data_IF_231081185121
#
_entry.id   IF_231081185121
#
_cell.length_a   1.000
_cell.length_b   1.000
_cell.length_c   1.000
_cell.angle_alpha   90.00
_cell.angle_beta   90.00
_cell.angle_gamma   90.00
#
_symmetry.space_group_name_H-M   'P 1'
#
loop_
_entity.id
_entity.type
_entity.pdbx_description
1 polymer ?
#
# COMPACT_ATOMS: atom_id res chain seq x y z
N UNK A 1 6.48 40.29 11.07
CA UNK A 1 6.79 39.05 11.03
C UNK A 1 5.18 38.92 10.25
N UNK A 2 5.24 38.00 9.32
CA UNK A 2 4.34 37.59 8.18
C UNK A 2 2.78 36.40 9.26
N UNK A 3 1.91 37.14 9.54
CA UNK A 3 0.88 36.08 10.26
C UNK A 3 0.47 34.96 9.18
N UNK A 4 1.18 33.68 9.13
CA UNK A 4 0.92 32.39 8.25
C UNK A 4 -0.44 32.20 8.74
N UNK A 5 -1.45 32.53 7.58
CA UNK A 5 -2.90 32.02 7.69
C UNK A 5 -2.83 30.54 8.16
N UNK A 6 -3.61 30.11 9.03
CA UNK A 6 -3.54 28.26 9.30
C UNK A 6 -4.21 28.26 8.02
N UNK A 7 -3.99 27.11 7.33
CA UNK A 7 -4.55 26.27 6.10
C UNK A 7 -5.93 25.73 6.72
N UNK A 8 -6.98 25.71 6.35
CA UNK A 8 -7.96 25.43 6.47
C UNK A 8 -8.42 23.95 5.91
N UNK A 9 -7.68 22.76 6.33
CA UNK A 9 -8.09 22.02 5.67
C UNK A 9 -10.09 21.39 5.09
N UNK A 10 -10.35 21.16 4.51
CA UNK A 10 -11.53 20.36 4.42
C UNK A 10 -10.90 18.61 4.59
N UNK A 11 -12.13 18.21 4.67
CA UNK A 11 -12.33 16.66 4.93
C UNK A 11 -12.13 16.07 4.24
N UNK A 12 -11.71 16.39 2.64
CA UNK A 12 -10.75 15.46 1.22
C UNK A 12 -9.40 15.95 1.46
N UNK A 13 -9.05 17.24 1.88
CA UNK A 13 -7.55 16.91 2.49
C UNK A 13 -6.77 16.05 3.27
N UNK A 14 -7.75 15.93 4.39
CA UNK A 14 -7.58 14.88 5.43
C UNK A 14 -8.10 13.34 5.15
N UNK A 15 -8.45 13.52 4.10
CA UNK A 15 -8.73 11.83 3.43
C UNK A 15 -7.39 11.28 2.51
N UNK A 16 -6.89 12.80 1.83
CA UNK A 16 -5.81 12.81 0.80
C UNK A 16 -4.39 12.24 2.22
N UNK A 17 -4.10 13.17 2.96
CA UNK A 17 -2.99 12.80 3.64
C UNK A 17 -3.05 11.67 4.58
N UNK A 18 -4.60 10.91 4.95
CA UNK A 18 -4.56 9.56 5.14
C UNK A 18 -4.47 8.31 3.99
N UNK A 19 -4.51 8.76 3.00
CA UNK A 19 -3.96 8.16 2.14
C UNK A 19 -2.48 7.90 1.43
N UNK A 20 -1.74 8.77 1.87
CA UNK A 20 -0.67 9.40 1.47
C UNK A 20 0.12 8.38 3.04
N UNK A 21 -0.52 8.96 4.07
CA UNK A 21 0.14 8.22 4.92
C UNK A 21 0.08 6.89 5.00
N UNK A 22 -0.47 5.86 4.56
CA UNK A 22 -1.17 4.90 4.50
C UNK A 22 -0.09 3.91 3.81
N UNK A 23 0.03 4.38 2.53
CA UNK A 23 1.15 3.87 1.49
C UNK A 23 2.54 4.99 1.81
N UNK A 24 2.98 5.85 2.73
CA UNK A 24 3.95 6.21 2.88
C UNK A 24 3.96 7.13 1.45
N UNK A 25 4.14 6.91 0.42
CA UNK A 25 4.14 7.94 -1.23
C UNK A 25 3.31 7.54 -1.83
N UNK A 26 2.62 8.56 -2.65
CA UNK A 26 1.81 8.16 -3.99
C UNK A 26 2.24 9.15 -5.02
N UNK A 27 2.09 8.44 -6.38
CA UNK A 27 1.87 9.56 -7.52
C UNK A 27 0.61 10.26 -7.84
N UNK A 28 0.81 11.42 -8.69
CA UNK A 28 -0.49 12.05 -9.08
C UNK A 28 -1.91 11.34 -9.87
N UNK A 29 -1.51 10.03 -10.40
CA UNK A 29 -2.51 9.26 -11.39
C UNK A 29 -2.97 8.70 -9.58
N UNK A 30 -2.40 8.01 -8.40
CA UNK A 30 -3.42 7.71 -7.40
C UNK A 30 -3.78 8.29 -6.55
N UNK A 31 -3.68 9.84 -6.68
CA UNK A 31 -4.54 11.09 -6.15
C UNK A 31 -5.65 11.09 -6.98
N UNK A 32 -5.61 11.09 -8.36
CA UNK A 32 -7.03 10.91 -9.18
C UNK A 32 -7.64 10.12 -9.34
N UNK A 33 -7.25 9.15 -8.90
CA UNK A 33 -8.18 7.97 -8.84
C UNK A 33 -8.82 7.73 -8.13
N UNK A 34 -8.26 7.83 -6.35
CA UNK A 34 -8.64 7.41 -5.44
C UNK A 34 -10.49 8.26 -4.91
N UNK A 35 -9.33 9.85 -5.69
CA UNK A 35 -10.60 10.97 -5.08
C UNK A 35 -11.37 11.69 -6.12
N UNK A 36 -11.46 10.82 -7.22
CA UNK A 36 -12.13 11.07 -8.54
C UNK A 36 -12.08 12.40 -8.66
N UNK A 37 -10.34 12.74 -8.80
CA UNK A 37 -10.29 14.53 -9.30
C UNK A 37 -9.74 14.11 -11.00
N UNK A 38 -9.66 15.58 -11.66
CA UNK A 38 -9.70 15.74 -12.74
C UNK A 38 -7.95 15.79 -12.38
N UNK A 39 -7.08 15.85 -13.74
CA UNK A 39 -5.46 16.26 -13.14
C UNK A 39 -5.26 17.61 -12.54
N UNK A 40 -5.81 18.89 -13.55
CA UNK A 40 -5.89 20.16 -12.88
C UNK A 40 -6.41 19.95 -11.83
N UNK A 41 -7.25 19.48 -10.94
CA UNK A 41 -8.01 20.02 -9.88
C UNK A 41 -6.89 19.02 -8.51
N UNK A 42 -6.47 18.10 -9.33
CA UNK A 42 -5.64 16.81 -8.13
C UNK A 42 -4.28 18.00 -8.20
N UNK A 43 -3.29 18.77 -8.99
CA UNK A 43 -2.55 19.67 -8.44
C UNK A 43 -2.57 20.65 -7.97
N UNK A 44 -4.03 21.26 -8.42
CA UNK A 44 -3.85 22.13 -7.70
C UNK A 44 -3.85 22.02 -5.89
N UNK A 45 -5.12 20.59 -5.30
CA UNK A 45 -5.00 20.13 -4.27
C UNK A 45 -3.93 20.15 -4.07
N UNK A 46 -2.97 19.35 -4.65
CA UNK A 46 -1.08 19.07 -3.91
C UNK A 46 -0.14 20.25 -3.72
N UNK A 47 -0.25 21.06 -4.85
CA UNK A 47 0.29 22.54 -4.47
C UNK A 47 0.48 22.84 -3.46
N UNK A 48 -1.68 23.01 -3.18
CA UNK A 48 -1.97 23.68 -1.80
C UNK A 48 -1.40 23.02 -0.43
N UNK A 49 -1.23 21.66 -0.54
CA UNK A 49 -0.60 21.16 0.28
C UNK A 49 1.01 20.88 0.87
N UNK A 50 1.51 21.57 -1.06
CA UNK A 50 2.90 21.94 -0.70
C UNK A 50 2.94 22.93 -0.46
N UNK A 51 2.62 24.13 -0.72
CA UNK A 51 2.64 25.30 0.19
C UNK A 51 2.46 25.80 1.41
N UNK A 52 1.48 24.52 2.45
CA UNK A 52 1.02 24.72 3.58
C UNK A 52 1.92 23.91 4.60
N UNK A 53 2.99 23.25 3.92
CA UNK A 53 3.98 22.38 4.14
C UNK A 53 4.01 20.85 4.73
N UNK A 54 2.71 20.53 4.49
CA UNK A 54 2.07 19.36 4.76
C UNK A 54 2.30 17.74 4.16
N UNK A 55 2.66 18.26 2.56
CA UNK A 55 3.30 17.61 1.43
C UNK A 55 4.84 17.62 1.08
N UNK A 56 5.06 17.02 0.51
CA UNK A 56 6.72 16.54 -0.30
C UNK A 56 6.33 16.59 -1.40
N UNK A 57 6.75 16.77 -2.62
CA UNK A 57 7.05 16.26 -4.10
C UNK A 57 8.36 15.81 -4.46
N UNK A 58 8.38 14.91 -4.83
CA UNK A 58 9.76 14.76 -5.06
C UNK A 58 10.32 13.45 -6.20
N UNK A 59 10.96 14.05 -7.44
CA UNK A 59 10.78 13.11 -8.26
C UNK A 59 11.91 11.90 -8.22
N UNK A 60 12.34 11.23 -8.29
CA UNK A 60 13.17 9.39 -7.89
C UNK A 60 13.47 9.32 -9.28
N UNK A 61 12.17 9.08 -10.31
CA UNK A 61 13.14 8.62 -11.34
C UNK A 61 13.12 9.38 -13.05
N UNK A 62 13.93 9.90 -13.65
CA UNK A 62 13.96 10.86 -14.88
C UNK A 62 12.83 10.06 -15.86
N UNK A 63 12.17 10.81 -16.15
CA UNK A 63 10.45 10.68 -17.65
C UNK A 63 9.55 9.53 -16.66
N UNK A 64 9.36 9.58 -14.50
CA UNK A 64 8.22 9.18 -14.29
C UNK A 64 7.62 10.70 -13.44
N UNK A 65 6.56 9.94 -13.27
CA UNK A 65 5.42 11.04 -12.45
C UNK A 65 6.01 11.24 -11.08
N UNK A 66 6.58 12.36 -10.22
CA UNK A 66 6.93 12.51 -9.24
C UNK A 66 6.32 11.75 -8.04
N UNK A 67 6.36 11.58 -7.07
CA UNK A 67 5.73 11.17 -5.74
C UNK A 67 5.03 11.97 -4.37
N UNK A 68 4.12 11.89 -3.99
CA UNK A 68 4.02 12.72 -3.05
C UNK A 68 4.24 11.64 -1.69
N UNK A 69 4.96 12.49 -0.62
CA UNK A 69 4.92 12.28 0.73
C UNK A 69 4.64 13.37 1.73
N UNK A 70 4.35 12.67 3.15
CA UNK A 70 3.88 13.86 3.92
C UNK A 70 5.43 14.10 4.58
N UNK A 71 5.46 15.47 4.95
CA UNK A 71 6.44 16.16 6.08
C UNK A 71 5.78 15.78 7.36
N UNK A 72 6.30 15.52 8.25
CA UNK A 72 5.95 15.50 9.83
C UNK A 72 4.84 16.20 10.36
N UNK A 73 4.65 17.59 9.74
CA UNK A 73 3.63 18.12 9.82
C UNK A 73 2.19 17.74 9.19
N UNK A 74 2.51 17.71 8.22
CA UNK A 74 1.06 16.53 7.35
C UNK A 74 0.63 15.08 8.08
N UNK A 75 2.22 14.38 8.46
CA UNK A 75 1.86 13.32 9.28
C UNK A 75 0.41 13.26 10.68
N UNK A 76 0.93 14.65 10.94
CA UNK A 76 0.30 14.85 12.24
C UNK A 76 -1.27 14.25 11.87
N UNK A 77 -1.79 13.78 12.92
CA UNK A 77 -3.01 13.28 13.55
C UNK A 77 -3.31 11.89 12.59
N UNK A 78 -2.75 11.35 11.70
CA UNK A 78 -2.79 10.64 10.59
C UNK A 78 -2.36 9.20 10.86
N UNK A 79 -2.11 8.56 12.57
CA UNK A 79 -1.60 7.50 13.01
C UNK A 79 0.15 6.95 12.86
N UNK A 80 0.26 6.99 11.70
CA UNK A 80 1.60 6.55 11.83
C UNK A 80 2.51 7.63 11.38
N UNK A 81 4.23 7.85 11.57
CA UNK A 81 5.00 8.47 11.03
C UNK A 81 5.38 8.53 10.09
N UNK A 82 5.72 9.51 9.55
CA UNK A 82 5.94 10.37 8.21
C UNK A 82 6.99 9.20 7.42
N UNK A 83 7.71 8.71 6.10
CA UNK A 83 8.85 7.74 6.01
C UNK A 83 9.83 8.43 6.35
N UNK A 84 10.97 8.20 7.04
CA UNK A 84 12.05 8.85 6.83
C UNK A 84 12.86 8.44 5.32
N UNK A 85 12.66 7.85 4.47
CA UNK A 85 13.62 8.00 3.30
C UNK A 85 12.64 7.01 2.27
N UNK A 86 12.84 7.01 1.13
CA UNK A 86 12.15 6.37 -0.23
C UNK A 86 13.34 5.26 -0.14
N UNK A 87 12.59 3.75 -0.52
CA UNK A 87 13.02 2.21 -0.66
C UNK A 87 13.43 2.43 -1.76
N UNK A 88 14.34 2.47 -2.54
CA UNK A 88 14.25 2.47 -4.16
C UNK A 88 14.33 1.13 -4.35
N UNK A 89 14.48 0.42 -3.50
CA UNK A 89 14.84 -1.48 -3.99
C UNK A 89 13.45 -1.97 -4.21
N UNK A 90 12.75 -1.17 -3.54
CA UNK A 90 10.83 -1.60 -3.25
C UNK A 90 10.00 -0.49 -3.86
N UNK A 91 10.82 0.40 -4.67
CA UNK A 91 10.08 1.50 -5.18
C UNK A 91 8.37 0.97 -6.09
N UNK A 92 9.28 0.05 -7.23
CA UNK A 92 7.95 -0.14 -8.32
C UNK A 92 6.74 -1.39 -7.66
N UNK A 93 7.55 -2.18 -6.59
CA UNK A 93 7.07 -2.85 -5.60
C UNK A 93 5.39 -2.02 -4.79
N UNK A 94 6.17 -1.29 -4.33
CA UNK A 94 4.76 -0.19 -3.36
C UNK A 94 4.03 0.42 -4.74
N UNK A 95 4.46 1.17 -5.68
CA UNK A 95 3.83 1.33 -5.98
C UNK A 95 2.19 0.50 -7.18
N UNK A 96 2.98 -0.62 -7.09
CA UNK A 96 1.51 -1.64 -8.07
C UNK A 96 1.05 -2.17 -6.71
N UNK A 97 1.70 -2.26 -5.25
CA UNK A 97 0.62 -2.72 -4.24
C UNK A 97 -0.80 -1.34 -4.24
N UNK A 98 -0.35 -0.39 -4.34
CA UNK A 98 -1.21 1.24 -4.34
C UNK A 98 -2.25 0.84 -5.69
N UNK A 99 -1.50 0.46 -6.71
CA UNK A 99 -2.69 -0.26 -7.84
C UNK A 99 -3.46 -1.19 -7.34
N UNK A 100 -3.11 -2.21 -6.79
CA UNK A 100 -3.53 -2.79 -6.66
C UNK A 100 -5.15 -2.30 -5.40
N UNK A 101 -4.35 -2.19 -4.37
CA UNK A 101 -5.50 -1.40 -3.84
C UNK A 101 -6.67 -1.00 -3.91
N UNK A 102 -6.50 0.48 -5.07
CA UNK A 102 -7.53 0.89 -5.55
C UNK A 102 -7.93 0.05 -6.71
N UNK A 103 -8.07 -1.06 -7.28
CA UNK A 103 -8.96 -1.66 -8.37
C UNK A 103 -9.43 -2.52 -7.08
N UNK A 104 -8.82 -3.36 -5.86
CA UNK A 104 -9.69 -4.14 -5.13
C UNK A 104 -10.46 -2.97 -4.36
N UNK A 105 -10.66 -1.96 -4.32
CA UNK A 105 -11.15 -0.94 -3.23
C UNK A 105 -12.78 -0.68 -4.12
N UNK A 106 -12.54 -0.28 -5.58
CA UNK A 106 -13.63 -0.03 -7.02
C UNK A 106 -14.45 -1.65 -7.09
N UNK A 107 -13.99 -2.82 -6.50
CA UNK A 107 -14.23 -4.18 -6.78
C UNK A 107 -15.34 -4.49 -5.47
N UNK A 108 -14.70 -4.15 -4.45
CA UNK A 108 -14.85 -4.76 -3.40
C UNK A 108 -15.21 -3.20 -2.20
N UNK A 109 -16.33 -2.00 -2.30
CA UNK A 109 -16.31 -0.92 -1.57
C UNK A 109 -16.50 -1.56 -0.06
N UNK A 110 -16.65 -2.33 0.59
CA UNK A 110 -17.24 -2.88 1.72
C UNK A 110 -15.83 -3.03 2.49
N UNK A 111 -14.32 -3.22 1.76
CA UNK A 111 -13.21 -3.75 2.55
C UNK A 111 -12.65 -2.96 3.68
N UNK A 112 -11.69 -3.59 4.30
CA UNK A 112 -11.01 -3.11 5.50
C UNK A 112 -9.88 -3.36 4.67
N UNK A 113 -9.16 -2.00 4.53
CA UNK A 113 -7.69 -1.92 3.82
C UNK A 113 -6.44 -2.15 5.45
N UNK A 114 -5.57 -3.18 5.64
CA UNK A 114 -4.55 -3.00 6.52
C UNK A 114 -3.44 -2.83 6.06
N UNK A 115 -2.74 -1.26 5.81
CA UNK A 115 -1.58 -2.14 4.89
C UNK A 115 -0.06 -2.40 5.90
N UNK A 116 0.91 -2.77 4.97
CA UNK A 116 2.12 -3.13 5.70
C UNK A 116 2.62 -2.10 6.46
N UNK A 117 2.20 -0.94 6.34
CA UNK A 117 2.67 0.14 7.44
C UNK A 117 2.17 0.07 8.47
N UNK A 118 0.81 0.08 8.38
CA UNK A 118 -0.06 -0.38 9.89
C UNK A 118 0.37 -1.62 10.63
N UNK A 119 -0.02 -3.22 9.67
CA UNK A 119 0.99 -4.47 10.18
C UNK A 119 2.24 -4.41 11.03
N UNK A 120 3.57 -3.23 10.37
CA UNK A 120 4.71 -2.91 11.04
C UNK A 120 4.80 -2.30 11.80
N UNK A 121 3.86 -1.80 12.37
CA UNK A 121 3.52 -0.64 13.59
C UNK A 121 2.83 -1.17 14.94
N UNK A 122 2.03 -2.34 14.15
CA UNK A 122 1.35 -3.54 15.20
C UNK A 122 1.92 -4.26 15.73
N UNK A 123 2.74 -4.97 15.05
CA UNK A 123 4.09 -5.57 15.03
C UNK A 123 4.66 -5.16 16.14
N UNK A 124 5.93 -4.32 15.78
CA UNK A 124 6.55 -3.57 17.05
C UNK A 124 6.30 -2.98 18.25
N UNK A 125 4.58 -2.62 18.23
CA UNK A 125 3.97 -2.31 19.10
C UNK A 125 3.37 -3.96 20.08
N UNK A 126 3.35 -4.95 19.17
CA UNK A 126 2.76 -5.96 20.14
C UNK A 126 3.95 -6.66 20.46
N UNK A 127 4.76 -6.82 20.05
CA UNK A 127 5.78 -8.07 19.99
C UNK A 127 7.61 -7.43 19.32
N UNK A 128 7.82 -7.13 20.40
CA UNK A 128 9.19 -6.41 20.59
C UNK A 128 10.15 -7.64 19.84
N UNK A 129 11.15 -7.04 18.27
CA UNK A 129 12.08 -8.25 18.06
C UNK A 129 11.83 -9.45 17.30
N UNK A 130 10.73 -9.89 16.80
CA UNK A 130 11.06 -11.22 15.86
C UNK A 130 11.02 -10.62 14.75
N UNK A 131 12.06 -11.22 14.08
CA UNK A 131 12.46 -10.97 12.08
C UNK A 131 11.46 -12.12 11.65
N UNK A 132 10.53 -12.03 10.73
CA UNK A 132 9.83 -12.51 9.59
C UNK A 132 9.24 -11.56 8.93
N UNK A 133 8.48 -12.38 7.90
CA UNK A 133 7.87 -11.91 7.00
C UNK A 133 6.91 -10.83 7.19
N UNK A 134 6.33 -9.81 6.55
CA UNK A 134 5.26 -9.39 6.62
C UNK A 134 4.66 -8.81 5.51
N UNK A 135 3.32 -9.11 5.40
CA UNK A 135 2.36 -8.91 4.22
C UNK A 135 2.42 -7.58 3.56
N UNK A 136 2.19 -7.79 2.38
CA UNK A 136 1.78 -6.14 2.10
C UNK A 136 0.65 -5.73 1.96
N UNK A 137 -0.66 -6.43 2.83
CA UNK A 137 -1.70 -6.12 3.17
C UNK A 137 -2.03 -6.98 3.75
N UNK A 138 -2.93 -6.83 4.63
CA UNK A 138 -4.47 -7.54 4.98
C UNK A 138 -5.74 -6.92 4.93
N UNK A 139 -6.60 -7.73 4.15
CA UNK A 139 -7.89 -7.43 3.45
C UNK A 139 -9.08 -7.87 4.66
N UNK A 140 -9.42 -7.53 5.94
CA UNK A 140 -10.89 -7.94 6.22
C UNK A 140 -12.04 -7.51 5.67
N UNK A 141 -12.85 -8.27 5.88
CA UNK A 141 -14.29 -8.23 4.95
C UNK A 141 -15.57 -8.17 6.28
N UNK A 142 -16.71 -7.84 6.37
CA UNK A 142 -17.70 -7.62 7.21
C UNK A 142 -18.06 -9.32 8.07
N UNK A 143 -17.45 -10.03 7.28
CA UNK A 143 -18.04 -11.90 7.95
C UNK A 143 -16.70 -12.04 8.70
N UNK A 144 -15.92 -11.32 9.09
CA UNK A 144 -14.34 -11.58 10.30
C UNK A 144 -13.56 -12.60 9.25
N UNK A 145 -13.80 -12.56 7.85
CA UNK A 145 -12.75 -12.88 6.48
C UNK A 145 -11.81 -11.99 6.71
N UNK A 146 -10.53 -12.93 6.72
CA UNK A 146 -8.64 -12.49 6.72
C UNK A 146 -8.42 -12.55 5.38
N UNK A 147 -8.42 -11.96 4.78
CA UNK A 147 -7.34 -12.23 3.34
C UNK A 147 -5.93 -11.42 3.12
N UNK A 148 -4.85 -12.68 3.22
CA UNK A 148 -3.66 -11.84 3.46
C UNK A 148 -3.41 -11.37 1.52
N UNK A 149 -2.81 -10.43 1.66
CA UNK A 149 -2.03 -9.90 0.13
C UNK A 149 -0.71 -9.70 -0.42
N UNK A 150 -0.27 -10.58 -1.09
CA UNK A 150 1.10 -10.18 -1.64
C UNK A 150 1.30 -10.14 -2.90
N UNK A 151 1.75 -9.20 -3.45
CA UNK A 151 2.12 -8.64 -4.66
C UNK A 151 3.78 -8.59 -4.95
N UNK A 152 4.21 -9.72 -6.08
CA UNK A 152 4.87 -10.22 -6.09
C UNK A 152 5.69 -9.88 -7.47
N UNK A 153 6.97 -8.99 -7.42
CA UNK A 153 7.03 -8.97 -8.97
C UNK A 153 8.63 -9.40 -9.44
N UNK A 154 9.02 -10.07 -8.56
CA UNK A 154 10.30 -10.94 -8.81
C UNK A 154 10.07 -12.35 -8.29
N UNK A 155 10.89 -13.31 -8.60
CA UNK A 155 10.77 -14.73 -8.04
C UNK A 155 11.72 -14.87 -6.56
N UNK A 156 10.97 -15.18 -5.04
CA UNK A 156 11.60 -14.99 -4.85
C UNK A 156 12.62 -16.87 -4.56
N UNK A 157 13.19 -17.15 -3.45
CA UNK A 157 14.02 -18.42 -3.67
C UNK A 157 12.43 -19.59 -2.94
N UNK A 158 13.09 -20.93 -3.74
CA UNK A 158 12.01 -21.90 -3.06
C UNK A 158 11.65 -21.68 -1.51
N UNK A 159 12.66 -22.19 -0.93
CA UNK A 159 12.89 -21.71 0.86
C UNK A 159 12.47 -20.78 1.44
N UNK A 160 12.89 -19.55 0.64
CA UNK A 160 12.29 -19.03 1.37
C UNK A 160 10.00 -18.61 1.13
N UNK A 161 10.22 -18.77 -0.18
CA UNK A 161 8.48 -18.87 -0.33
C UNK A 161 8.14 -20.17 0.54
N UNK A 162 8.15 -21.26 0.53
CA UNK A 162 8.08 -22.30 1.58
C UNK A 162 8.17 -21.71 2.87
N UNK A 163 8.65 -20.85 3.54
CA UNK A 163 9.03 -20.49 5.06
C UNK A 163 7.78 -19.36 5.26
N UNK A 164 7.59 -18.78 4.14
CA UNK A 164 6.53 -17.78 4.00
C UNK A 164 4.89 -18.39 4.18
N UNK A 165 4.49 -19.58 3.42
CA UNK A 165 3.64 -19.69 3.06
C UNK A 165 2.98 -20.66 4.30
N UNK A 166 4.48 -21.87 5.17
CA UNK A 166 4.26 -22.29 6.39
C UNK A 166 3.51 -21.23 7.49
N UNK A 167 4.47 -20.09 7.41
CA UNK A 167 4.00 -18.99 8.28
C UNK A 167 2.50 -18.82 8.54
N UNK A 168 2.03 -18.63 7.21
CA UNK A 168 0.45 -18.16 7.48
C UNK A 168 -0.02 -19.17 7.08
N UNK A 169 -0.09 -20.95 7.16
CA UNK A 169 -0.44 -21.28 6.97
C UNK A 169 -0.83 -22.37 8.63
N UNK A 170 0.17 -21.53 9.55
CA UNK A 170 -0.02 -21.43 10.63
C UNK A 170 -0.52 -20.52 11.68
N UNK A 171 -1.24 -19.27 11.16
CA UNK A 171 -2.36 -18.62 11.35
C UNK A 171 -3.61 -18.93 10.82
N UNK A 172 -4.46 -19.05 12.03
CA UNK A 172 -5.78 -19.78 11.92
C UNK A 172 -6.67 -18.71 11.55
N UNK A 173 -6.12 -17.28 12.09
CA UNK A 173 -7.35 -16.37 11.19
C UNK A 173 -7.13 -16.05 10.07
N UNK A 174 -6.11 -16.38 9.25
CA UNK A 174 -5.67 -16.05 7.97
C UNK A 174 -6.99 -17.26 7.27
N UNK A 175 -8.20 -16.81 6.75
CA UNK A 175 -9.15 -17.58 5.44
C UNK A 175 -8.51 -17.55 4.58
N UNK A 176 -7.84 -17.08 3.56
CA UNK A 176 -7.01 -17.24 2.39
C UNK A 176 -6.20 -15.88 2.36
N UNK A 177 -4.74 -16.67 1.30
CA UNK A 177 -3.97 -16.12 0.84
C UNK A 177 -4.22 -15.66 -0.81
N UNK A 178 -3.86 -14.36 -1.19
CA UNK A 178 -3.75 -13.68 -2.68
C UNK A 178 -3.01 -13.53 -2.77
N UNK A 179 -1.43 -14.03 -3.84
CA UNK A 179 -0.99 -13.78 -4.34
C UNK A 179 -1.31 -12.96 -6.05
N UNK A 180 -0.56 -11.49 -6.17
CA UNK A 180 -0.43 -10.92 -7.55
C UNK A 180 0.72 -10.65 -8.30
N UNK A 181 0.67 -11.64 -9.10
CA UNK A 181 2.18 -11.83 -9.89
C UNK A 181 2.08 -11.63 -11.15
N UNK A 182 3.44 -11.79 -11.81
CA UNK A 182 3.58 -12.06 -13.28
C UNK A 182 3.33 -13.10 -13.62
N UNK A 183 2.73 -13.50 -15.02
CA UNK A 183 2.95 -15.29 -15.39
C UNK A 183 4.03 -16.15 -15.11
N UNK A 184 5.28 -15.44 -15.04
CA UNK A 184 6.33 -16.31 -14.88
C UNK A 184 6.97 -16.33 -13.36
N UNK A 185 6.22 -15.71 -12.39
CA UNK A 185 6.21 -16.15 -10.83
C UNK A 185 4.98 -16.80 -10.59
N UNK A 186 3.87 -16.86 -11.22
CA UNK A 186 2.77 -17.88 -11.33
C UNK A 186 2.82 -19.16 -11.32
N UNK A 187 3.40 -19.21 -12.15
CA UNK A 187 3.81 -20.87 -12.63
C UNK A 187 4.69 -21.62 -11.85
N UNK A 188 5.41 -20.33 -10.51
CA UNK A 188 6.31 -21.56 -9.56
C UNK A 188 5.55 -21.44 -8.58
N UNK A 189 4.30 -20.66 -8.29
CA UNK A 189 3.80 -20.47 -6.81
C UNK A 189 2.97 -21.81 -7.16
N UNK A 190 2.70 -21.81 -8.64
CA UNK A 190 1.29 -22.91 -8.68
C UNK A 190 1.53 -24.37 -7.99
N UNK A 191 2.35 -25.08 -7.86
CA UNK A 191 2.83 -26.31 -7.38
C UNK A 191 2.41 -26.09 -5.56
N UNK A 192 2.73 -25.14 -5.13
CA UNK A 192 2.40 -24.69 -3.76
C UNK A 192 0.83 -24.80 -3.68
N UNK A 193 -0.35 -24.10 -4.22
CA UNK A 193 -1.74 -25.00 -4.23
C UNK A 193 -2.14 -26.43 -3.51
N UNK A 194 -1.12 -27.31 -4.26
CA UNK A 194 -1.81 -28.57 -3.36
C UNK A 194 -1.36 -29.02 -2.35
N UNK A 195 -0.61 -27.99 -1.77
CA UNK A 195 -0.13 -28.16 0.06
C UNK A 195 -1.06 -26.97 0.67
N UNK A 196 -1.73 -26.09 0.60
CA UNK A 196 -2.79 -24.90 0.89
C UNK A 196 -3.56 -24.47 0.18
N UNK A 197 -4.78 -24.87 0.17
CA UNK A 197 -5.93 -24.84 -0.59
C UNK A 197 -6.60 -23.35 -0.38
N UNK A 198 -5.86 -22.70 0.85
CA UNK A 198 -6.05 -21.31 0.93
C UNK A 198 -5.71 -20.18 -0.11
N UNK A 199 -4.35 -20.80 -0.89
CA UNK A 199 -3.88 -19.91 -1.70
C UNK A 199 -4.23 -19.94 -2.86
N UNK A 200 -4.62 -18.50 -3.30
CA UNK A 200 -5.16 -18.16 -4.66
C UNK A 200 -4.03 -17.28 -5.37
N UNK A 201 -3.53 -17.68 -6.47
CA UNK A 201 -2.96 -17.02 -7.45
C UNK A 201 -3.79 -16.36 -8.49
N UNK A 202 -3.14 -14.84 -8.71
CA UNK A 202 -4.17 -13.98 -9.57
C UNK A 202 -2.89 -13.29 -10.34
N UNK A 203 -3.36 -12.85 -11.80
CA UNK A 203 -2.16 -12.59 -12.34
C UNK A 203 -2.47 -10.80 -12.12
N UNK A 204 -1.29 -10.09 -11.93
CA UNK A 204 -1.06 -8.94 -11.38
C UNK A 204 -1.28 -8.03 -12.45
N UNK A 205 -0.94 -8.09 -13.99
CA UNK A 205 -1.39 -7.09 -14.84
C UNK A 205 -3.33 -7.34 -15.29
N UNK A 206 -4.06 -8.30 -15.35
CA UNK A 206 -5.14 -8.40 -15.68
C UNK A 206 -5.72 -8.01 -14.35
N UNK A 207 -5.38 -7.75 -13.39
CA UNK A 207 -5.85 -6.84 -12.29
C UNK A 207 -5.93 -5.53 -12.24
N UNK A 208 -4.94 -5.31 -12.74
CA UNK A 208 -4.61 -4.04 -12.68
C UNK A 208 -5.03 -3.19 -13.65
N UNK A 209 -5.07 -4.08 -14.69
CA UNK A 209 -5.75 -3.36 -16.20
C UNK A 209 -5.07 -1.41 -16.54
N UNK A 210 -3.92 -1.49 -16.67
CA UNK A 210 -3.34 -0.15 -17.52
C UNK A 210 -4.70 0.56 -18.19
#
# INVERSE_FOLDING_TARGET
MSIQKSVRLTPRDNAILQFITEFGYCTIHHIRRKFVLTIYRAYQVMQRLIKAELVLHQRIFHAESGIYMLTKKGADGTGLRPLPRIPLASYHHHLKVIDLYLTLSEKHPDMHWISERRLRQERYAKWVGKRGHVADAIIEFPESKKIVIEVELSLKSQARLSDILKGYKADFSITEVWYYCPLNVFERLNPFKATMSQLKLYSLDEVIKS
#
